data_IF_381802729208
#
_entry.id   IF_381802729208
#
_cell.length_a   1.000
_cell.length_b   1.000
_cell.length_c   1.000
_cell.angle_alpha   90.00
_cell.angle_beta   90.00
_cell.angle_gamma   90.00
#
_symmetry.space_group_name_H-M   'P 1'
#
loop_
_entity.id
_entity.type
_entity.pdbx_description
1 polymer ?
#
# COMPACT_ATOMS: atom_id res chain seq x y z
N UNK A 1 -29.13 24.01 0.54
CA UNK A 1 -28.43 23.95 1.85
C UNK A 1 -27.04 24.28 1.53
N UNK A 2 -26.20 24.85 1.83
CA UNK A 2 -24.78 24.94 2.07
C UNK A 2 -24.36 23.75 3.44
N UNK A 3 -23.07 23.24 3.72
CA UNK A 3 -23.03 22.23 4.45
C UNK A 3 -23.00 22.36 6.09
N UNK A 4 -22.87 23.55 6.12
CA UNK A 4 -23.02 24.12 7.24
C UNK A 4 -24.88 24.04 7.63
N UNK A 5 -25.84 23.42 6.99
CA UNK A 5 -26.95 23.93 6.93
C UNK A 5 -27.48 22.35 7.01
N UNK A 6 -26.59 21.45 6.93
CA UNK A 6 -26.57 19.89 7.08
C UNK A 6 -26.18 19.80 8.65
N UNK A 7 -27.67 19.13 9.39
CA UNK A 7 -26.89 18.13 10.89
C UNK A 7 -26.16 16.80 10.16
N UNK A 8 -24.99 16.78 10.91
CA UNK A 8 -24.51 15.70 10.53
C UNK A 8 -24.90 14.70 11.57
N UNK A 9 -25.58 13.16 10.77
CA UNK A 9 -26.12 12.60 11.67
C UNK A 9 -24.99 10.97 12.22
N UNK A 10 -23.53 11.25 11.47
CA UNK A 10 -22.95 9.96 11.45
C UNK A 10 -22.26 10.33 10.14
N UNK A 11 -21.17 8.85 9.93
CA UNK A 11 -20.30 8.70 8.77
C UNK A 11 -19.59 7.15 8.94
N UNK A 12 -19.92 6.57 7.88
CA UNK A 12 -19.26 5.34 7.93
C UNK A 12 -17.70 5.46 8.07
N UNK A 13 -16.87 4.99 8.24
CA UNK A 13 -15.25 4.31 8.29
C UNK A 13 -14.78 3.86 7.35
N UNK A 14 -13.86 5.04 7.19
CA UNK A 14 -13.37 4.78 5.36
C UNK A 14 -11.59 4.43 5.64
N UNK A 15 -11.11 3.96 5.23
CA UNK A 15 -10.07 3.73 4.85
C UNK A 15 -9.71 3.79 3.70
N UNK A 16 -8.33 4.02 3.18
CA UNK A 16 -7.52 4.39 1.49
C UNK A 16 -6.17 3.79 1.54
N UNK A 17 -6.09 3.00 0.54
CA UNK A 17 -4.37 2.48 0.27
C UNK A 17 -3.88 2.62 -0.96
N UNK A 18 -3.13 3.75 -1.07
CA UNK A 18 -2.84 4.62 -1.84
C UNK A 18 -1.58 3.37 -2.50
N UNK A 19 -1.36 3.03 -3.56
CA UNK A 19 -0.47 2.24 -4.38
C UNK A 19 1.42 2.97 -4.16
N UNK A 20 1.07 4.19 -4.37
CA UNK A 20 2.14 5.55 -4.10
C UNK A 20 2.48 5.82 -3.05
N UNK A 21 2.00 5.01 -1.84
CA UNK A 21 2.52 5.08 -0.43
C UNK A 21 3.46 4.08 -0.14
N UNK A 22 3.34 2.99 -0.80
CA UNK A 22 4.05 1.58 -0.41
C UNK A 22 5.27 1.44 -1.16
N UNK A 23 6.32 1.07 -0.28
CA UNK A 23 7.66 1.05 -1.02
C UNK A 23 8.26 0.01 -1.93
N UNK A 24 7.73 -0.01 -3.05
CA UNK A 24 7.76 -1.15 -4.16
C UNK A 24 9.14 -0.86 -5.22
N UNK A 25 9.34 -2.34 -4.58
CA UNK A 25 10.85 -2.16 -5.99
C UNK A 25 10.86 -1.49 -7.33
N UNK A 26 9.57 -1.93 -7.79
CA UNK A 26 9.24 -1.46 -9.61
C UNK A 26 9.14 0.03 -9.43
N UNK A 27 9.49 1.03 -8.42
CA UNK A 27 9.20 2.33 -8.25
C UNK A 27 10.56 2.69 -9.05
N UNK A 28 11.92 2.21 -9.63
CA UNK A 28 12.60 2.53 -9.96
C UNK A 28 12.38 2.33 -11.63
N UNK A 29 11.37 1.60 -11.73
CA UNK A 29 11.24 1.95 -13.45
C UNK A 29 10.43 2.25 -13.86
N UNK A 30 9.21 2.73 -12.93
CA UNK A 30 8.46 3.31 -13.94
C UNK A 30 7.82 4.58 -13.37
N UNK A 31 8.88 5.02 -11.98
CA UNK A 31 9.35 6.71 -11.10
C UNK A 31 9.80 7.38 -12.50
N UNK A 32 8.94 8.43 -13.02
CA UNK A 32 9.87 9.54 -14.01
C UNK A 32 8.92 10.56 -13.63
N UNK A 33 9.74 12.44 -14.21
CA UNK A 33 9.19 13.25 -14.33
C UNK A 33 8.94 13.66 -15.71
N UNK A 34 7.72 14.74 -16.45
CA UNK A 34 7.90 15.01 -17.86
C UNK A 34 7.46 16.39 -17.75
N UNK A 35 8.22 16.88 -18.83
CA UNK A 35 8.34 18.67 -19.13
C UNK A 35 6.33 18.95 -20.05
N UNK A 36 5.86 19.10 -19.51
CA UNK A 36 4.11 19.17 -20.26
C UNK A 36 4.58 20.47 -21.23
N UNK A 37 5.41 20.43 -21.39
CA UNK A 37 5.88 21.92 -22.84
C UNK A 37 6.74 21.29 -23.77
N UNK A 38 7.97 20.72 -23.40
CA UNK A 38 8.96 20.12 -24.13
C UNK A 38 8.77 18.62 -24.48
N UNK A 39 7.63 18.18 -23.83
CA UNK A 39 7.61 16.44 -23.38
C UNK A 39 9.19 15.94 -23.72
N UNK A 40 9.65 16.24 -22.59
CA UNK A 40 11.51 15.66 -22.24
C UNK A 40 10.86 15.09 -20.96
N UNK A 41 11.34 13.71 -20.86
CA UNK A 41 11.57 12.62 -19.64
C UNK A 41 12.44 13.14 -18.67
N UNK A 42 12.66 13.10 -17.39
CA UNK A 42 13.60 13.52 -16.10
C UNK A 42 13.15 12.83 -15.45
N UNK A 43 14.53 12.22 -14.60
CA UNK A 43 14.62 11.60 -13.48
C UNK A 43 13.76 12.42 -12.26
N UNK A 44 13.48 11.49 -10.87
CA UNK A 44 12.44 12.06 -10.14
C UNK A 44 13.71 13.35 -9.10
N UNK A 45 14.86 13.50 -9.92
CA UNK A 45 15.82 14.41 -8.94
C UNK A 45 15.66 15.89 -9.39
N UNK A 46 14.83 15.78 -10.79
CA UNK A 46 14.70 17.15 -11.64
C UNK A 46 13.37 17.83 -10.86
N UNK A 47 13.52 18.96 -10.32
CA UNK A 47 12.31 19.75 -10.57
C UNK A 47 11.58 20.74 -11.32
N UNK A 48 12.57 21.33 -12.40
CA UNK A 48 12.08 22.04 -13.57
C UNK A 48 12.79 21.03 -14.88
N UNK A 49 12.65 21.35 -15.70
CA UNK A 49 12.87 21.58 -16.89
C UNK A 49 13.88 22.39 -17.71
N UNK A 50 15.19 21.53 -17.74
CA UNK A 50 16.58 22.61 -18.30
C UNK A 50 16.18 23.22 -19.42
N UNK A 51 15.25 23.21 -20.53
CA UNK A 51 14.43 23.47 -21.66
C UNK A 51 14.26 24.76 -21.65
N UNK A 52 12.93 25.11 -20.98
CA UNK A 52 12.09 25.95 -20.81
C UNK A 52 11.80 26.20 -19.54
N UNK A 53 12.79 25.81 -18.12
CA UNK A 53 11.86 25.83 -17.11
C UNK A 53 10.68 26.04 -16.51
N UNK A 54 10.11 25.22 -16.99
CA UNK A 54 8.74 24.66 -16.51
C UNK A 54 8.48 23.61 -15.35
N UNK A 55 7.73 23.70 -14.45
CA UNK A 55 7.47 22.90 -13.61
C UNK A 55 7.55 21.44 -14.48
N UNK A 56 8.56 20.25 -14.10
CA UNK A 56 7.85 19.11 -13.92
C UNK A 56 6.92 18.29 -13.90
N UNK A 57 6.38 17.49 -13.99
CA UNK A 57 4.68 16.47 -13.57
C UNK A 57 5.44 15.10 -13.58
N UNK A 58 5.19 14.82 -12.45
CA UNK A 58 5.71 13.67 -12.15
C UNK A 58 4.46 12.27 -11.99
N UNK A 59 4.76 11.65 -13.08
CA UNK A 59 4.08 10.38 -14.04
C UNK A 59 3.44 9.24 -12.57
N UNK A 60 2.39 9.46 -12.30
CA UNK A 60 1.59 8.27 -11.39
C UNK A 60 1.46 7.07 -11.90
N UNK A 61 2.23 6.48 -12.56
CA UNK A 61 2.12 5.08 -12.86
C UNK A 61 1.97 4.18 -12.13
N UNK A 62 1.48 3.09 -12.02
CA UNK A 62 0.83 1.96 -11.37
C UNK A 62 1.61 0.97 -12.26
N UNK A 63 2.18 -0.52 -11.75
CA UNK A 63 2.12 -1.47 -12.55
C UNK A 63 1.88 -2.63 -11.45
N UNK A 64 1.47 -3.90 -12.14
CA UNK A 64 1.06 -4.68 -11.43
C UNK A 64 1.22 -5.36 -10.01
N UNK A 65 2.80 -5.02 -10.45
CA UNK A 65 3.59 -5.04 -8.51
C UNK A 65 3.30 -4.10 -6.96
N UNK A 66 2.91 -3.23 -8.14
CA UNK A 66 2.21 -1.74 -6.96
C UNK A 66 1.11 -2.38 -6.82
N UNK A 67 0.09 -2.82 -7.52
CA UNK A 67 -1.23 -3.47 -7.16
C UNK A 67 -1.45 -4.67 -6.51
N UNK A 68 -0.64 -5.22 -6.50
CA UNK A 68 -0.21 -6.64 -5.79
C UNK A 68 0.22 -6.24 -4.53
N UNK A 69 0.98 -5.29 -4.20
CA UNK A 69 1.88 -4.50 -2.66
C UNK A 69 0.44 -3.93 -1.94
N UNK A 70 -0.72 -3.63 -2.66
CA UNK A 70 -1.92 -2.53 -2.45
C UNK A 70 -2.97 -3.71 -1.92
N UNK A 71 -2.67 -4.76 -2.56
CA UNK A 71 -3.80 -5.93 -1.95
C UNK A 71 -3.70 -6.33 -0.58
N UNK A 72 -1.74 -6.87 -0.63
CA UNK A 72 -1.51 -7.14 0.49
C UNK A 72 -1.53 -6.29 2.13
N UNK A 73 -1.89 -5.07 1.15
CA UNK A 73 -1.90 -4.43 2.93
C UNK A 73 -3.60 -3.92 2.89
N UNK A 74 -4.69 -4.05 1.63
CA UNK A 74 -6.01 -4.75 2.26
C UNK A 74 -6.44 -5.75 2.96
N UNK A 75 -5.65 -6.87 2.59
CA UNK A 75 -5.84 -8.10 3.30
C UNK A 75 -5.10 -7.88 4.82
N UNK A 76 -3.73 -7.14 5.03
CA UNK A 76 -3.68 -6.82 6.59
C UNK A 76 -4.59 -5.86 7.23
N UNK A 77 -5.43 -5.07 6.28
CA UNK A 77 -6.22 -4.21 6.95
C UNK A 77 -7.43 -4.70 7.65
N UNK A 78 -7.70 -5.82 6.43
CA UNK A 78 -9.39 -6.73 6.61
C UNK A 78 -9.13 -7.31 8.00
N UNK A 79 -7.33 -8.03 8.20
CA UNK A 79 -7.27 -8.81 9.33
C UNK A 79 -7.84 -8.41 10.92
N UNK A 80 -7.21 -7.34 10.42
CA UNK A 80 -7.10 -5.96 11.78
C UNK A 80 -8.60 -5.70 12.09
N UNK A 81 -9.70 -5.51 11.21
CA UNK A 81 -11.12 -4.90 11.23
C UNK A 81 -11.98 -6.09 11.70
N UNK A 82 -11.52 -7.10 11.21
CA UNK A 82 -12.54 -8.72 11.50
C UNK A 82 -11.70 -9.22 12.87
N UNK A 83 -10.78 -9.12 13.24
CA UNK A 83 -9.67 -9.88 14.34
C UNK A 83 -10.07 -9.13 15.31
N UNK A 84 -9.75 -8.08 15.49
CA UNK A 84 -9.27 -7.34 16.45
C UNK A 84 -10.46 -6.38 16.85
N UNK A 85 -10.62 -5.77 16.02
CA UNK A 85 -11.96 -4.86 16.22
C UNK A 85 -13.76 -5.73 15.95
N UNK A 86 -13.65 -6.49 15.19
CA UNK A 86 -14.81 -7.54 15.64
C UNK A 86 -16.00 -6.53 14.26
N UNK A 87 -15.42 -5.61 13.35
CA UNK A 87 -16.03 -5.34 12.39
C UNK A 87 -17.24 -6.46 11.34
N UNK A 88 -18.15 -6.58 10.77
CA UNK A 88 -18.70 -7.32 9.98
C UNK A 88 -19.81 -7.11 8.69
N UNK A 89 -20.04 -5.17 8.66
CA UNK A 89 -19.49 -5.15 7.01
C UNK A 89 -18.92 -4.11 6.12
N UNK A 90 -18.23 -4.74 6.29
CA UNK A 90 -17.10 -4.52 5.43
C UNK A 90 -17.25 -4.82 3.49
N UNK A 91 -16.79 -3.54 3.10
CA UNK A 91 -17.03 -3.16 1.47
C UNK A 91 -15.75 -2.88 1.63
N UNK A 92 -15.61 -3.58 -0.35
CA UNK A 92 -13.92 -3.27 -0.82
C UNK A 92 -14.24 -2.19 -2.29
N UNK A 93 -13.55 -1.80 -2.27
CA UNK A 93 -13.43 -0.97 -4.10
C UNK A 93 -12.12 -0.85 -4.55
N UNK A 94 -11.79 -0.80 -5.57
CA UNK A 94 -10.61 -0.19 -6.22
C UNK A 94 -10.69 1.05 -6.45
N UNK A 95 -10.35 2.19 -6.30
CA UNK A 95 -10.42 3.08 -6.53
C UNK A 95 -10.63 3.57 -7.65
N UNK A 96 -10.60 3.11 -9.09
CA UNK A 96 -10.42 2.88 -10.57
C UNK A 96 -8.97 3.49 -11.04
N UNK A 97 -8.28 3.75 -9.66
CA UNK A 97 -6.69 4.56 -10.40
C UNK A 97 -5.49 3.67 -9.68
N UNK A 98 -4.95 4.05 -7.86
CA UNK A 98 -3.92 3.42 -8.13
C UNK A 98 -4.34 2.51 -6.48
N UNK A 99 -5.43 2.19 -6.19
CA UNK A 99 -5.37 2.00 -4.85
C UNK A 99 -6.73 1.39 -4.12
N UNK A 100 -7.01 0.49 -3.56
CA UNK A 100 -8.18 0.07 -2.77
C UNK A 100 -9.01 1.60 -1.79
N UNK A 101 -10.37 1.04 -1.60
CA UNK A 101 -11.25 1.58 -0.64
C UNK A 101 -11.57 0.63 0.32
N UNK A 102 -11.46 0.72 1.86
CA UNK A 102 -12.20 0.04 2.31
C UNK A 102 -12.87 0.72 3.27
N UNK A 103 -14.52 0.42 3.17
CA UNK A 103 -15.60 1.14 4.37
C UNK A 103 -15.97 0.12 5.25
N UNK A 104 -16.42 0.45 6.68
CA UNK A 104 -16.84 -0.39 7.39
C UNK A 104 -18.40 0.23 8.00
N UNK A 105 -19.28 -0.14 7.71
CA UNK A 105 -20.55 0.38 7.52
C UNK A 105 -21.46 0.27 8.58
N UNK A 106 -21.00 -0.96 9.71
CA UNK A 106 -21.31 -0.95 10.93
C UNK A 106 -22.32 0.23 11.84
N UNK A 107 -23.38 -0.16 12.46
CA UNK A 107 -24.09 1.28 12.67
C UNK A 107 -23.57 2.01 14.09
N UNK A 108 -22.77 1.29 14.58
CA UNK A 108 -21.89 1.50 16.48
C UNK A 108 -20.69 2.54 15.93
N UNK A 109 -20.41 2.33 14.23
CA UNK A 109 -19.24 3.50 14.21
C UNK A 109 -19.41 4.84 13.79
N UNK A 110 -21.32 4.88 13.24
CA UNK A 110 -21.48 6.24 12.70
C UNK A 110 -21.19 7.55 13.51
N UNK A 111 -21.29 7.19 14.80
CA UNK A 111 -21.32 8.29 15.52
C UNK A 111 -19.55 8.64 16.24
N UNK A 112 -18.86 7.83 15.82
CA UNK A 112 -17.51 7.86 16.15
C UNK A 112 -16.65 9.78 15.70
N UNK A 113 -16.36 10.20 16.39
CA UNK A 113 -15.34 11.25 15.84
C UNK A 113 -14.28 11.29 15.34
N UNK A 114 -13.30 12.43 14.91
CA UNK A 114 -12.15 12.08 14.75
C UNK A 114 -11.00 11.93 15.65
N UNK A 115 -11.37 11.99 17.03
CA UNK A 115 -10.40 11.34 17.97
C UNK A 115 -10.61 9.79 17.82
N UNK A 116 -11.39 9.05 18.30
CA UNK A 116 -11.49 8.19 18.31
C UNK A 116 -11.38 7.33 17.03
N UNK A 117 -11.42 7.73 15.53
CA UNK A 117 -11.41 7.39 14.67
C UNK A 117 -9.78 7.74 14.48
N UNK A 118 -9.14 8.24 14.90
CA UNK A 118 -7.18 8.38 15.34
C UNK A 118 -6.63 7.25 16.15
N UNK A 119 -7.62 7.00 17.14
CA UNK A 119 -7.17 5.83 18.20
C UNK A 119 -6.72 4.44 16.82
N UNK A 120 -8.04 4.75 16.61
CA UNK A 120 -8.27 2.95 15.37
C UNK A 120 -7.24 2.86 13.92
N UNK A 121 -7.20 4.21 13.79
CA UNK A 121 -5.50 4.95 12.78
C UNK A 121 -4.40 4.08 13.55
N UNK A 122 -4.18 5.00 14.90
CA UNK A 122 -3.16 4.45 15.22
C UNK A 122 -2.90 2.81 15.73
N UNK A 123 -3.89 2.39 16.14
CA UNK A 123 -3.91 0.98 16.40
C UNK A 123 -3.37 0.24 15.28
N UNK A 124 -4.25 0.19 13.97
CA UNK A 124 -3.90 -0.25 12.81
C UNK A 124 -2.77 0.13 12.12
N UNK A 125 -2.29 1.03 12.19
CA UNK A 125 -0.73 1.60 11.74
C UNK A 125 0.17 0.78 12.71
N UNK A 126 0.31 0.55 14.11
CA UNK A 126 0.87 0.06 14.92
C UNK A 126 1.60 1.59 16.01
N UNK A 127 0.93 2.56 15.70
CA UNK A 127 1.87 3.91 16.36
C UNK A 127 1.76 3.85 17.50
N UNK A 128 2.96 3.99 18.15
CA UNK A 128 2.86 4.34 19.69
C UNK A 128 2.90 2.97 20.43
N UNK A 129 3.01 1.73 19.81
CA UNK A 129 3.31 0.81 20.27
C UNK A 129 5.15 0.62 21.30
N UNK A 130 4.68 0.24 22.00
CA UNK A 130 5.88 -0.40 23.05
C UNK A 130 6.43 -1.58 23.43
N UNK A 131 7.34 -1.77 22.36
CA UNK A 131 7.45 -3.72 23.15
C UNK A 131 7.85 -4.29 24.10
N UNK A 132 8.12 -3.32 25.21
CA UNK A 132 7.99 -4.02 26.62
C UNK A 132 6.28 -4.27 26.95
N UNK A 133 5.14 -3.63 26.57
CA UNK A 133 4.28 -4.43 26.75
C UNK A 133 3.69 -5.24 25.87
N UNK A 134 4.34 -5.69 24.93
CA UNK A 134 4.26 -6.93 24.10
C UNK A 134 4.88 -8.18 24.58
N UNK A 135 5.52 -7.88 25.95
CA UNK A 135 6.06 -9.00 26.44
C UNK A 135 7.98 -9.06 26.13
N UNK A 136 7.86 -8.03 24.94
CA UNK A 136 9.29 -7.83 24.42
C UNK A 136 10.14 -6.91 25.22
N UNK A 137 10.53 -7.31 26.72
CA UNK A 137 11.29 -6.62 27.42
C UNK A 137 12.85 -6.38 26.78
N UNK A 138 12.81 -5.40 26.16
CA UNK A 138 14.27 -5.30 25.53
C UNK A 138 15.16 -3.94 25.88
N UNK A 139 14.38 -3.26 26.88
CA UNK A 139 15.14 -2.24 27.61
C UNK A 139 15.35 -2.32 29.22
N UNK A 140 14.90 -3.96 30.02
CA UNK A 140 15.15 -3.47 31.44
C UNK A 140 16.45 -4.55 31.72
N UNK A 141 18.05 -3.58 32.00
CA UNK A 141 18.95 -3.93 32.74
C UNK A 141 18.21 -4.20 33.68
N UNK A 142 17.39 -4.25 34.94
CA UNK A 142 17.62 -5.08 35.82
C UNK A 142 17.07 -6.01 36.15
N UNK A 143 17.66 -6.88 36.45
CA UNK A 143 17.37 -8.11 36.84
C UNK A 143 16.03 -8.53 37.86
N UNK A 144 14.61 -7.79 37.32
CA UNK A 144 13.10 -8.61 37.69
C UNK A 144 12.89 -9.00 37.34
N UNK A 145 12.53 -10.57 37.63
CA UNK A 145 12.23 -11.32 37.30
C UNK A 145 10.73 -11.60 36.79
N UNK A 146 10.64 -10.42 35.71
CA UNK A 146 9.28 -10.46 34.77
C UNK A 146 9.36 -12.02 34.16
N UNK A 147 8.52 -13.11 34.90
CA UNK A 147 8.40 -14.09 33.22
C UNK A 147 8.24 -13.39 32.25
N UNK A 148 9.36 -13.63 31.87
CA UNK A 148 9.49 -13.53 30.07
C UNK A 148 7.85 -14.06 29.35
N UNK A 149 6.95 -12.98 29.29
CA UNK A 149 5.77 -13.02 28.33
C UNK A 149 5.75 -13.22 26.95
N UNK A 150 6.41 -13.91 26.56
CA UNK A 150 6.61 -13.86 25.05
C UNK A 150 5.56 -13.95 24.16
N UNK A 151 5.42 -13.37 23.03
CA UNK A 151 4.35 -13.06 22.46
C UNK A 151 4.43 -14.37 21.61
N UNK A 152 3.35 -15.24 21.32
CA UNK A 152 3.15 -16.41 20.79
C UNK A 152 2.01 -15.92 19.79
N UNK A 153 2.30 -17.31 18.86
CA UNK A 153 1.36 -17.27 17.13
C UNK A 153 -0.07 -16.88 17.48
N UNK A 154 -0.36 -17.93 18.72
CA UNK A 154 -1.98 -17.65 19.27
C UNK A 154 -2.43 -16.63 19.88
N UNK A 155 -1.57 -15.56 20.36
CA UNK A 155 -2.04 -14.76 21.06
C UNK A 155 -2.69 -13.96 20.41
N UNK A 156 -3.64 -12.91 21.13
CA UNK A 156 -4.53 -11.75 20.19
C UNK A 156 -3.88 -10.83 19.83
N UNK A 157 -4.32 -10.11 18.76
CA UNK A 157 -4.21 -8.52 18.26
C UNK A 157 -2.39 -8.59 17.93
N UNK A 158 -2.04 -7.74 18.10
CA UNK A 158 -0.17 -7.53 17.80
C UNK A 158 0.75 -8.31 18.76
N UNK A 159 0.26 -8.63 19.75
CA UNK A 159 1.66 -10.38 20.04
C UNK A 159 1.27 -11.04 19.21
N UNK A 160 0.32 -11.77 18.39
CA UNK A 160 0.41 -12.80 17.48
C UNK A 160 0.86 -12.05 15.84
N UNK A 161 0.47 -10.80 16.03
CA UNK A 161 1.05 -10.26 14.28
C UNK A 161 2.64 -9.93 14.76
N UNK A 162 2.91 -9.59 15.64
CA UNK A 162 4.39 -9.52 15.84
C UNK A 162 5.38 -11.05 15.69
N UNK A 163 4.45 -11.44 16.58
CA UNK A 163 5.05 -13.18 16.42
C UNK A 163 5.39 -14.19 15.09
N UNK A 164 3.89 -13.70 14.37
CA UNK A 164 3.79 -14.51 13.08
C UNK A 164 4.47 -13.73 12.04
N UNK A 165 4.79 -12.37 12.22
CA UNK A 165 5.67 -11.67 11.34
C UNK A 165 7.25 -11.78 11.48
N UNK A 166 7.40 -11.67 12.53
CA UNK A 166 9.01 -12.15 12.88
C UNK A 166 9.10 -13.60 12.20
N UNK A 167 8.50 -14.94 12.37
CA UNK A 167 8.51 -16.07 11.75
C UNK A 167 8.45 -15.77 10.21
N UNK A 168 7.79 -14.98 9.39
CA UNK A 168 7.61 -14.87 8.03
C UNK A 168 8.81 -14.14 7.42
N UNK A 169 9.10 -12.94 8.45
CA UNK A 169 10.32 -12.52 7.72
C UNK A 169 11.57 -13.07 7.83
N UNK A 170 11.97 -13.80 9.16
CA UNK A 170 13.31 -14.63 9.23
C UNK A 170 13.50 -15.99 8.41
N UNK A 171 12.48 -16.53 7.93
CA UNK A 171 11.81 -17.76 7.21
C UNK A 171 12.14 -17.54 5.35
N UNK A 172 11.12 -15.89 5.28
CA UNK A 172 11.56 -15.49 3.87
C UNK A 172 12.64 -15.17 3.96
N UNK A 173 13.38 -14.50 4.89
CA UNK A 173 14.59 -13.58 4.21
C UNK A 173 14.82 -12.34 4.49
N UNK A 174 13.17 -11.96 4.14
CA UNK A 174 13.26 -10.12 4.04
C UNK A 174 13.19 -9.19 4.78
N UNK A 175 14.26 -9.69 5.77
CA UNK A 175 14.57 -9.17 7.47
C UNK A 175 14.98 -7.75 6.58
N UNK A 176 16.21 -8.19 5.64
CA UNK A 176 17.05 -6.83 5.68
C UNK A 176 16.42 -6.00 4.61
N UNK A 177 15.17 -6.07 4.05
CA UNK A 177 14.19 -5.18 3.09
C UNK A 177 13.42 -4.27 4.00
N UNK A 178 13.13 -4.58 4.68
CA UNK A 178 11.96 -3.71 5.64
C UNK A 178 12.96 -3.27 6.29
N UNK A 179 14.45 -3.39 6.97
CA UNK A 179 15.12 -2.39 7.79
C UNK A 179 16.16 -1.66 7.23
N UNK A 180 15.39 -0.10 7.56
CA UNK A 180 16.08 1.28 6.53
C UNK A 180 16.94 1.59 7.65
N UNK A 181 18.08 1.34 7.98
CA UNK A 181 18.55 2.28 8.81
C UNK A 181 20.67 1.71 8.89
N UNK A 182 21.48 2.63 9.03
CA UNK A 182 22.89 2.46 8.97
C UNK A 182 22.89 1.44 10.84
N UNK A 183 23.43 0.80 10.48
CA UNK A 183 23.69 -0.47 11.72
C UNK A 183 23.01 -1.25 12.35
N UNK A 184 22.10 -1.58 11.72
CA UNK A 184 21.44 -2.75 11.75
C UNK A 184 21.86 -3.58 11.15
N UNK A 185 22.15 -3.31 9.77
CA UNK A 185 22.20 -4.54 9.22
C UNK A 185 24.18 -5.44 9.72
N UNK A 186 24.91 -4.66 10.35
CA UNK A 186 26.29 -5.30 10.95
C UNK A 186 25.28 -6.28 12.14
N UNK A 187 24.46 -6.15 12.88
CA UNK A 187 24.07 -6.27 13.68
C UNK A 187 23.18 -8.17 13.48
N UNK A 188 22.56 -7.72 12.07
CA UNK A 188 21.66 -8.74 11.46
C UNK A 188 23.15 -9.35 10.86
N UNK A 189 24.18 -9.29 10.04
CA UNK A 189 25.08 -9.89 9.80
C UNK A 189 26.11 -10.56 11.05
N UNK A 190 26.23 -9.61 11.83
CA UNK A 190 26.72 -10.62 13.36
C UNK A 190 25.85 -11.40 13.64
N UNK A 191 24.73 -11.81 13.57
CA UNK A 191 24.01 -13.18 14.28
C UNK A 191 23.17 -13.86 13.11
N UNK A 192 23.52 -13.35 11.63
CA UNK A 192 23.42 -14.74 10.86
C UNK A 192 23.06 -16.18 11.07
N UNK A 193 23.91 -16.17 11.77
CA UNK A 193 24.32 -18.01 11.88
C UNK A 193 22.90 -18.36 13.02
N UNK A 194 22.62 -17.45 13.68
CA UNK A 194 21.28 -17.79 14.88
C UNK A 194 20.39 -17.64 13.88
N UNK A 195 20.34 -16.17 12.85
CA UNK A 195 18.65 -16.19 12.05
C UNK A 195 18.92 -17.66 11.08
N UNK A 196 19.95 -18.14 10.30
CA UNK A 196 19.83 -19.37 9.46
C UNK A 196 19.29 -20.61 10.83
N UNK A 197 19.68 -20.69 12.18
CA UNK A 197 18.97 -21.97 12.96
C UNK A 197 17.74 -21.66 13.39
N UNK A 198 17.49 -20.60 13.15
CA UNK A 198 15.72 -20.06 13.20
C UNK A 198 15.23 -20.48 12.47
N UNK A 199 15.66 -19.76 11.18
CA UNK A 199 14.94 -20.64 9.64
C UNK A 199 14.62 -22.01 9.89
N UNK A 200 16.35 -22.70 9.74
CA UNK A 200 16.26 -24.60 9.66
C UNK A 200 14.99 -25.04 10.24
N UNK A 201 15.08 -24.64 11.71
CA UNK A 201 14.44 -25.61 12.73
C UNK A 201 12.99 -25.12 13.45
N UNK A 202 12.11 -24.21 12.47
CA UNK A 202 10.95 -23.67 12.81
C UNK A 202 9.57 -24.53 11.94
N UNK A 203 9.34 -25.27 12.84
CA UNK A 203 7.53 -25.91 12.66
C UNK A 203 6.47 -25.55 14.16
N UNK A 204 7.07 -26.04 15.12
CA UNK A 204 6.20 -25.45 15.91
C UNK A 204 6.05 -24.21 17.24
N UNK A 205 7.57 -24.05 17.37
CA UNK A 205 7.42 -22.58 18.37
C UNK A 205 8.22 -21.67 18.42
N UNK A 206 8.14 -20.61 18.82
CA UNK A 206 9.03 -19.59 18.52
C UNK A 206 10.46 -19.71 20.32
N UNK A 207 11.53 -20.24 20.27
CA UNK A 207 12.41 -20.28 21.06
C UNK A 207 12.71 -18.97 21.51
N UNK A 208 12.36 -17.71 21.89
CA UNK A 208 12.81 -16.48 22.49
C UNK A 208 13.88 -16.27 22.86
N UNK A 209 13.81 -17.15 24.10
CA UNK A 209 15.25 -16.97 25.51
C UNK A 209 16.53 -17.37 24.75
N UNK A 210 16.69 -17.71 23.29
CA UNK A 210 18.05 -18.38 22.33
C UNK A 210 18.01 -16.75 21.42
N UNK A 211 17.47 -15.49 21.48
CA UNK A 211 17.52 -14.50 20.49
C UNK A 211 18.22 -13.75 21.43
N UNK A 212 19.48 -13.27 20.92
CA UNK A 212 20.22 -11.87 21.55
C UNK A 212 19.20 -10.84 21.92
N UNK A 213 19.21 -10.14 22.68
CA UNK A 213 18.22 -9.07 23.26
C UNK A 213 18.49 -7.76 21.80
N UNK A 214 19.76 -7.01 21.24
CA UNK A 214 19.85 -6.74 20.16
C UNK A 214 19.30 -7.28 18.90
N UNK A 215 19.25 -8.19 18.43
CA UNK A 215 18.61 -8.94 17.72
C UNK A 215 16.99 -8.86 17.71
N UNK A 216 16.56 -8.95 18.74
CA UNK A 216 15.36 -9.09 19.23
C UNK A 216 14.73 -7.82 19.02
N UNK A 217 15.66 -6.56 19.27
CA UNK A 217 14.71 -5.25 19.01
C UNK A 217 14.91 -4.83 17.67
N UNK A 218 15.68 -5.27 16.48
CA UNK A 218 15.45 -5.52 14.51
C UNK A 218 14.60 -6.26 15.18
N UNK A 219 14.29 -7.59 15.20
CA UNK A 219 12.89 -8.48 14.91
C UNK A 219 11.71 -7.50 15.23
N UNK A 220 11.55 -7.19 16.02
CA UNK A 220 10.47 -6.65 16.72
C UNK A 220 10.03 -5.32 15.84
N UNK A 221 11.38 -4.28 15.39
CA UNK A 221 10.62 -3.10 15.01
C UNK A 221 10.61 -3.42 13.42
N UNK A 222 11.08 -4.51 12.78
CA UNK A 222 10.99 -5.19 11.17
C UNK A 222 9.14 -5.90 11.27
N UNK A 223 9.26 -6.50 11.89
CA UNK A 223 7.92 -7.25 12.48
C UNK A 223 6.45 -6.09 12.57
N UNK A 224 6.79 -4.77 13.43
CA UNK A 224 5.78 -4.25 13.77
C UNK A 224 5.46 -3.27 12.33
N UNK A 225 6.61 -2.78 11.83
CA UNK A 225 6.54 -2.30 10.02
C UNK A 225 6.05 -2.88 9.19
N UNK A 226 6.23 -4.49 9.61
CA UNK A 226 5.96 -5.45 8.35
C UNK A 226 3.98 -5.61 8.60
N UNK A 227 4.21 -5.52 10.11
CA UNK A 227 2.51 -6.28 10.43
C UNK A 227 1.27 -4.94 10.02
N UNK A 228 2.12 -3.78 10.21
CA UNK A 228 1.28 -2.31 10.46
C UNK A 228 0.48 -2.23 9.04
N UNK A 229 -0.87 -1.88 8.67
CA UNK A 229 -1.73 -1.68 7.49
C UNK A 229 -1.37 -0.23 6.99
N UNK A 230 -1.10 0.15 5.45
CA UNK A 230 -0.25 1.55 5.23
C UNK A 230 -1.55 2.31 4.74
N UNK A 231 -1.99 2.22 5.30
CA UNK A 231 -3.30 3.40 5.14
C UNK A 231 -3.37 4.85 5.04
N UNK A 232 -4.20 5.92 4.21
CA UNK A 232 -4.20 7.05 4.28
C UNK A 232 -4.89 7.41 5.91
N UNK A 233 -3.70 7.92 6.74
CA UNK A 233 -4.11 8.36 8.25
C UNK A 233 -5.52 9.68 8.52
N UNK A 234 -5.30 10.23 7.35
CA UNK A 234 -6.04 11.81 6.85
C UNK A 234 -7.50 11.10 6.64
N UNK A 235 -7.66 10.68 5.29
CA UNK A 235 -8.90 9.48 5.21
C UNK A 235 -9.90 9.33 6.31
N UNK A 236 -9.24 8.62 7.56
CA UNK A 236 -9.75 7.78 8.12
C UNK A 236 -10.15 8.50 9.47
N UNK A 237 -9.64 9.66 9.43
CA UNK A 237 -9.76 10.46 10.87
C UNK A 237 -11.10 11.83 10.32
N UNK A 238 -10.96 11.77 8.64
CA UNK A 238 -12.30 12.61 8.35
C UNK A 238 -13.42 12.31 8.45
N UNK A 239 -14.73 12.51 9.46
CA UNK A 239 -15.98 12.44 9.00
C UNK A 239 -16.72 13.08 8.31
N UNK A 240 -15.89 14.01 7.51
CA UNK A 240 -17.15 14.27 6.29
C UNK A 240 -15.87 13.87 4.69
N UNK A 241 -15.30 12.93 5.03
CA UNK A 241 -14.28 12.39 3.66
C UNK A 241 -15.64 11.84 2.74
N UNK A 242 -15.29 12.76 1.34
CA UNK A 242 -16.17 11.96 0.09
C UNK A 242 -15.26 10.93 -0.32
N UNK A 243 -15.99 9.88 -0.65
CA UNK A 243 -15.36 8.47 -1.52
C UNK A 243 -16.11 8.79 -2.82
N UNK A 244 -15.16 8.03 -3.73
CA UNK A 244 -15.48 7.83 -5.29
C UNK A 244 -16.40 6.76 -4.93
N UNK A 245 -17.44 7.04 -5.94
CA UNK A 245 -18.59 6.75 -6.04
C UNK A 245 -18.79 5.22 -6.69
N UNK A 246 -18.61 4.00 -6.05
CA UNK A 246 -18.38 2.89 -6.97
C UNK A 246 -19.22 2.80 -8.35
N UNK A 247 -18.56 2.12 -9.08
CA UNK A 247 -18.80 1.63 -10.30
C UNK A 247 -18.79 2.87 -11.78
N UNK A 248 -18.22 3.69 -10.65
CA UNK A 248 -17.99 5.22 -11.96
C UNK A 248 -16.66 5.30 -12.74
N UNK A 249 -16.22 5.76 -13.58
CA UNK A 249 -15.30 6.19 -14.15
C UNK A 249 -14.49 6.97 -13.55
N UNK A 250 -12.92 6.36 -13.30
CA UNK A 250 -12.01 7.41 -12.68
C UNK A 250 -10.91 7.86 -13.82
N UNK A 251 -11.46 9.54 -13.37
CA UNK A 251 -10.91 10.80 -14.55
C UNK A 251 -9.35 10.78 -15.00
N UNK A 252 -8.42 9.64 -13.57
CA UNK A 252 -6.96 10.32 -13.88
C UNK A 252 -6.32 8.67 -14.61
N UNK A 253 -7.34 7.62 -14.74
CA UNK A 253 -6.40 6.33 -15.43
C UNK A 253 -7.63 5.74 -16.73
N UNK A 254 -9.76 6.58 -16.38
CA UNK A 254 -10.17 5.88 -17.75
C UNK A 254 -10.56 4.57 -17.08
N UNK A 255 -10.29 4.08 -16.14
CA UNK A 255 -10.79 2.78 -15.24
C UNK A 255 -12.09 2.73 -14.15
N UNK A 256 -12.89 1.88 -14.29
CA UNK A 256 -14.02 1.76 -13.51
C UNK A 256 -13.37 1.32 -11.57
N UNK A 257 -14.48 2.62 -10.91
CA UNK A 257 -13.76 2.16 -9.29
C UNK A 257 -14.69 0.99 -8.99
N UNK A 258 -14.06 -0.14 -9.59
CA UNK A 258 -15.07 -1.69 -9.03
C UNK A 258 -14.94 -1.79 -7.72
N UNK A 259 -16.22 -1.96 -6.91
CA UNK A 259 -16.87 -2.35 -5.84
C UNK A 259 -16.51 -4.12 -6.27
N UNK A 260 -15.62 -4.69 -5.00
CA UNK A 260 -14.99 -5.81 -5.14
C UNK A 260 -15.35 -7.21 -3.77
N UNK A 261 -15.78 -8.12 -4.25
CA UNK A 261 -16.10 -9.01 -3.08
C UNK A 261 -14.69 -9.50 -2.76
N UNK A 262 -14.99 -9.97 -1.20
CA UNK A 262 -13.80 -9.98 -0.71
C UNK A 262 -13.10 -11.20 -1.37
N UNK A 263 -13.74 -12.41 -1.79
CA UNK A 263 -13.58 -13.61 -2.38
C UNK A 263 -12.95 -13.96 -4.09
N UNK A 264 -12.88 -12.55 -4.54
CA UNK A 264 -12.63 -11.69 -5.72
C UNK A 264 -11.39 -11.32 -5.54
N UNK A 265 -10.67 -10.67 -4.83
CA UNK A 265 -9.86 -9.83 -4.11
C UNK A 265 -8.75 -10.49 -4.94
N UNK A 266 -8.63 -11.59 -4.65
CA UNK A 266 -7.18 -12.35 -5.07
C UNK A 266 -6.80 -11.89 -6.78
N UNK A 267 -7.93 -12.81 -7.34
CA UNK A 267 -7.70 -12.76 -8.35
C UNK A 267 -7.86 -11.58 -9.37
N UNK A 268 -8.71 -10.66 -8.57
CA UNK A 268 -8.91 -8.78 -9.07
C UNK A 268 -7.48 -7.84 -10.07
N UNK A 269 -7.50 -8.27 -11.46
CA UNK A 269 -6.76 -7.55 -12.44
C UNK A 269 -7.16 -6.21 -12.46
N UNK A 270 -6.84 -4.93 -11.45
CA UNK A 270 -7.41 -3.70 -12.63
C UNK A 270 -7.55 -3.22 -14.18
N UNK A 271 -6.39 -3.69 -14.58
CA UNK A 271 -6.19 -3.81 -16.06
C UNK A 271 -6.99 -4.51 -16.96
N UNK A 272 -7.56 -5.67 -16.34
CA UNK A 272 -8.04 -6.49 -16.82
C UNK A 272 -10.28 -5.98 -16.53
N UNK A 273 -10.23 -6.11 -14.93
CA UNK A 273 -11.70 -6.43 -14.70
C UNK A 273 -12.15 -4.77 -14.42
N UNK A 274 -11.31 -3.76 -14.50
CA UNK A 274 -11.88 -2.75 -14.38
C UNK A 274 -11.88 -1.76 -15.89
N UNK A 275 -12.03 -2.45 -16.93
CA UNK A 275 -11.64 -1.82 -17.75
C UNK A 275 -13.32 -1.74 -18.77
N UNK A 276 -13.67 -0.39 -19.07
CA UNK A 276 -14.97 -0.13 -18.82
C UNK A 276 -14.83 0.37 -20.78
N UNK A 277 -13.93 0.95 -21.44
CA UNK A 277 -13.70 1.84 -22.85
C UNK A 277 -13.71 0.17 -23.66
N UNK A 278 -14.15 0.26 -24.97
CA UNK A 278 -14.12 -0.53 -26.01
C UNK A 278 -12.66 -1.10 -26.19
N UNK A 279 -12.00 -2.05 -26.72
CA UNK A 279 -10.71 -2.59 -26.84
C UNK A 279 -10.27 -2.70 -28.50
N UNK A 280 -11.58 -2.81 -29.23
CA UNK A 280 -11.70 -2.86 -30.73
C UNK A 280 -11.10 -1.35 -31.49
N UNK A 281 -11.69 0.02 -30.73
CA UNK A 281 -11.38 1.09 -30.94
C UNK A 281 -9.84 1.56 -30.66
N UNK A 282 -9.48 2.23 -31.87
CA UNK A 282 -8.30 2.74 -31.83
C UNK A 282 -8.00 4.40 -32.08
N UNK A 283 -7.39 4.38 -31.19
CA UNK A 283 -6.92 5.92 -31.61
C UNK A 283 -5.27 6.04 -31.51
N UNK A 284 -5.09 7.59 -32.35
CA UNK A 284 -3.97 7.87 -32.79
C UNK A 284 -3.23 9.12 -31.36
N UNK A 285 -2.24 8.49 -31.03
CA UNK A 285 -1.43 9.46 -29.57
C UNK A 285 -0.07 9.98 -29.84
N UNK A 286 0.62 10.58 -29.45
CA UNK A 286 1.92 10.60 -28.95
C UNK A 286 2.47 10.58 -28.00
N UNK A 287 2.95 9.16 -27.77
CA UNK A 287 3.17 8.65 -26.44
C UNK A 287 4.93 9.30 -26.42
N UNK A 288 5.03 10.40 -24.83
CA UNK A 288 6.32 10.77 -24.79
C UNK A 288 7.11 9.35 -23.90
N UNK A 289 6.90 8.93 -22.76
CA UNK A 289 7.38 7.63 -22.40
C UNK A 289 6.35 6.30 -21.83
N UNK A 290 6.51 5.15 -22.23
CA UNK A 290 5.56 4.00 -21.03
C UNK A 290 6.72 3.00 -20.67
N UNK A 291 6.44 2.70 -19.66
CA UNK A 291 7.38 0.96 -19.94
C UNK A 291 6.91 0.22 -20.55
N UNK A 292 7.23 -0.46 -20.54
CA UNK A 292 6.62 -1.98 -21.05
C UNK A 292 5.40 -2.67 -19.76
N UNK A 293 3.96 -2.46 -20.06
CA UNK A 293 3.41 -3.24 -19.39
C UNK A 293 1.79 -4.05 -20.23
N UNK A 294 1.14 -4.41 -18.78
CA UNK A 294 0.22 -5.72 -19.66
C UNK A 294 -1.65 -4.77 -18.97
N UNK A 295 -1.86 -4.68 -20.33
CA UNK A 295 -3.62 -4.36 -20.41
C UNK A 295 -4.68 -5.31 -20.93
N UNK A 296 -5.30 -5.55 -20.28
CA UNK A 296 -6.84 -6.63 -20.75
C UNK A 296 -6.08 -8.25 -21.67
N UNK A 297 -5.14 -8.12 -20.88
CA UNK A 297 -4.39 -9.40 -21.64
C UNK A 297 -3.23 -9.62 -22.37
N UNK A 298 -3.05 -8.18 -23.10
CA UNK A 298 -2.30 -8.22 -24.34
C UNK A 298 -1.04 -7.44 -23.88
N UNK A 299 -0.16 -7.55 -24.11
CA UNK A 299 1.61 -6.83 -23.96
C UNK A 299 1.92 -5.99 -25.13
N UNK A 300 2.22 -5.00 -24.15
CA UNK A 300 2.47 -3.35 -24.69
C UNK A 300 4.26 -2.99 -24.43
N UNK A 301 4.81 -2.83 -25.11
CA UNK A 301 6.81 -2.71 -25.17
C UNK A 301 6.36 -1.66 -24.65
N UNK A 302 7.73 -0.59 -24.45
CA UNK A 302 8.50 0.10 -24.21
C UNK A 302 7.73 1.54 -24.96
N UNK A 303 7.14 2.45 -25.16
CA UNK A 303 7.19 3.64 -26.33
C UNK A 303 7.90 4.86 -25.69
N UNK A 304 8.56 5.36 -27.21
CA UNK A 304 9.54 6.34 -26.63
C UNK A 304 9.50 7.56 -27.51
N UNK A 305 8.81 8.67 -27.36
CA UNK A 305 8.44 9.76 -28.49
C UNK A 305 8.64 9.47 -29.53
N UNK A 306 6.69 8.70 -29.57
CA UNK A 306 6.61 8.18 -31.22
C UNK A 306 5.07 8.22 -31.43
N UNK A 307 4.40 8.56 -32.54
CA UNK A 307 3.17 8.56 -32.61
C UNK A 307 2.35 6.99 -32.87
N UNK A 308 1.70 6.35 -32.28
CA UNK A 308 1.85 5.07 -32.74
C UNK A 308 -0.12 5.03 -32.20
N UNK A 309 -0.77 3.80 -32.82
CA UNK A 309 -2.42 3.65 -32.87
C UNK A 309 -2.11 2.75 -31.79
N UNK A 310 -2.84 2.89 -30.73
CA UNK A 310 -3.24 2.10 -29.94
C UNK A 310 -4.88 1.76 -28.82
N UNK A 311 -5.25 0.54 -28.39
CA UNK A 311 -6.78 0.63 -27.87
C UNK A 311 -7.03 2.14 -27.49
N UNK A 312 -8.02 2.39 -27.44
CA UNK A 312 -8.98 3.34 -26.83
C UNK A 312 -8.41 3.16 -25.13
N UNK A 313 -8.89 2.58 -24.74
CA UNK A 313 -8.90 2.52 -23.01
C UNK A 313 -7.21 2.97 -22.73
N UNK A 314 -5.92 1.65 -23.43
CA UNK A 314 -5.00 2.16 -23.39
C UNK A 314 -4.66 3.40 -23.38
N UNK A 315 -4.90 4.31 -24.75
CA UNK A 315 -4.68 5.39 -24.87
C UNK A 315 -5.59 6.35 -23.93
N UNK A 316 -6.65 6.53 -23.32
CA UNK A 316 -7.50 7.36 -22.42
C UNK A 316 -6.85 6.90 -20.65
N UNK A 317 -5.99 6.04 -20.52
CA UNK A 317 -4.93 5.77 -19.64
C UNK A 317 -3.50 6.44 -19.87
N UNK A 318 -2.86 6.61 -20.75
CA UNK A 318 -1.55 7.29 -21.08
C UNK A 318 -1.67 8.36 -21.10
N UNK A 319 -2.89 9.14 -21.92
CA UNK A 319 -3.18 10.38 -22.03
C UNK A 319 -3.50 10.84 -20.16
N UNK A 320 -4.14 9.93 -19.66
CA UNK A 320 -4.76 10.68 -18.07
C UNK A 320 -3.60 10.66 -17.02
N UNK A 321 -2.62 9.71 -17.38
CA UNK A 321 -0.80 9.64 -16.66
C UNK A 321 -0.53 10.50 -17.26
N UNK A 322 -0.34 11.70 -18.22
CA UNK A 322 0.13 12.74 -18.81
C UNK A 322 1.57 12.18 -19.48
N UNK A 323 1.56 10.45 -19.55
CA UNK A 323 2.08 9.92 -20.67
C UNK A 323 2.65 10.01 -22.26
N UNK A 324 1.37 10.63 -22.76
CA UNK A 324 0.53 10.68 -24.44
C UNK A 324 0.00 12.08 -24.29
N UNK A 325 -0.35 12.36 -25.53
CA UNK A 325 -0.96 13.41 -26.05
C UNK A 325 -1.94 13.12 -27.18
N UNK A 326 -3.10 13.69 -27.50
CA UNK A 326 -4.07 13.59 -28.56
C UNK A 326 -3.12 13.83 -29.79
N UNK A 327 -2.83 13.20 -30.71
CA UNK A 327 -2.08 13.22 -31.76
C UNK A 327 -2.89 13.84 -32.72
N UNK A 328 -3.47 15.26 -33.20
CA UNK A 328 -3.60 16.25 -34.37
C UNK A 328 -2.90 15.86 -35.42
N UNK A 329 -3.08 14.75 -36.10
CA UNK A 329 -2.63 14.48 -37.02
C UNK A 329 -3.38 13.25 -37.87
N UNK A 330 -3.91 14.49 -38.57
CA UNK A 330 -5.08 14.03 -39.50
C UNK A 330 -4.75 13.07 -40.52
#
# INVERSE_FOLDING_TARGET
APMEEKEWLGADLIFDIDADHLRTRCRREHDFKICPECLDVYGREYERCIKCNSQLIEVEWVCELCHEAAKEEVYKLLDFLETDLGFQKIKISFSGNRGYHVVVTDENIRELGQLERKEIVDYITGTGILFEYLGLNIESKKKMRITRNWPEVTDPGWRSRIAKSIVKLVIGGELEEIIELPGEKKIIEKYSDILREFSEKWSEEIVWDSIPTPLLKILGKAALEYSSAKIDVVVTSDIHRLIRLGNTLNGKSGLIAKIIDIDELEIFDPFYDAVALPMDREVKIRVVKTPRFKFSGIEFPEYRNEVVKLPLPVAVLLISKNMATISNVS
#
